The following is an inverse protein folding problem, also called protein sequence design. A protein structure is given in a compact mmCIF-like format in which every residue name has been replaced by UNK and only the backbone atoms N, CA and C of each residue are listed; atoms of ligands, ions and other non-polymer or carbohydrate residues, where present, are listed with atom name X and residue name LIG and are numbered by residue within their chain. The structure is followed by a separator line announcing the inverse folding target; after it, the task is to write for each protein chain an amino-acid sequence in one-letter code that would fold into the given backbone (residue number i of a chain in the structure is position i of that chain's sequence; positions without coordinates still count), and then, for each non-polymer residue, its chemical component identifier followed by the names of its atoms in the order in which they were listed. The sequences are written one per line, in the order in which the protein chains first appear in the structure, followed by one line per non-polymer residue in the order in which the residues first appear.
data_IF_537444796583
#
_entry.id   IF_537444796583
#
_cell.length_a   1.000
_cell.length_b   1.000
_cell.length_c   1.000
_cell.angle_alpha   90.00
_cell.angle_beta   90.00
_cell.angle_gamma   90.00
#
_symmetry.space_group_name_H-M   'P 1'
#
loop_
_entity.id
_entity.type
_entity.pdbx_description
1 polymer ?
#
# COMPACT_ATOMS: atom_id res chain seq x y z
N UNK A 1 10.48 -1.07 11.87
CA UNK A 1 9.02 -1.03 12.53
C UNK A 1 8.58 -1.39 10.96
N UNK A 2 7.03 -2.22 11.17
CA UNK A 2 6.60 -2.56 9.78
C UNK A 2 4.86 -1.95 10.04
N UNK A 3 4.94 -1.20 8.60
CA UNK A 3 3.62 -0.21 8.56
C UNK A 3 2.83 -1.18 7.54
N UNK A 4 1.47 -1.33 7.26
CA UNK A 4 0.74 -2.16 6.50
C UNK A 4 -0.18 -0.86 5.92
N UNK A 5 -0.26 -0.80 4.73
CA UNK A 5 -0.73 0.57 3.93
C UNK A 5 -1.86 0.19 3.20
N UNK A 6 -2.94 0.22 3.08
CA UNK A 6 -3.93 -0.08 2.16
C UNK A 6 -4.12 0.77 1.34
N UNK A 7 -4.04 0.48 0.24
CA UNK A 7 -4.06 1.28 -1.26
C UNK A 7 -4.67 1.15 -2.06
N UNK A 8 -5.89 0.12 -1.82
CA UNK A 8 -6.94 -0.21 -2.85
C UNK A 8 -7.35 1.16 -4.19
N UNK A 9 -7.28 2.09 -3.14
CA UNK A 9 -7.98 3.28 -3.95
C UNK A 9 -6.74 3.41 -5.39
N UNK A 10 -6.01 3.42 -4.88
CA UNK A 10 -4.71 4.00 -5.71
C UNK A 10 -4.12 3.39 -6.61
N UNK A 11 -4.98 4.40 -8.06
CA UNK A 11 -4.81 3.72 -9.33
C UNK A 11 -5.85 3.61 -10.27
N UNK A 12 -7.46 3.63 -9.31
CA UNK A 12 -8.68 3.86 -9.87
C UNK A 12 -9.21 5.34 -10.57
N UNK A 13 -8.92 6.30 -9.40
CA UNK A 13 -9.18 7.23 -9.61
C UNK A 13 -8.07 8.76 -9.27
N UNK A 14 -8.10 9.40 -10.07
CA UNK A 14 -6.90 10.75 -9.32
C UNK A 14 -7.81 11.50 -8.60
N UNK A 15 -7.98 11.65 -7.09
CA UNK A 15 -8.43 12.16 -6.24
C UNK A 15 -7.25 12.96 -5.39
N UNK A 16 -7.56 14.20 -5.28
CA UNK A 16 -6.48 14.93 -4.50
C UNK A 16 -6.10 14.44 -2.99
N UNK A 17 -6.82 13.57 -2.55
CA UNK A 17 -6.30 13.09 -1.34
C UNK A 17 -5.59 11.83 -1.30
N UNK A 18 -5.30 11.16 -2.42
CA UNK A 18 -4.34 9.98 -2.78
C UNK A 18 -3.31 11.00 -3.34
N UNK A 19 -3.35 11.85 -4.01
CA UNK A 19 -2.42 12.86 -4.42
C UNK A 19 -1.40 13.05 -2.86
N UNK A 20 -1.88 13.82 -2.60
CA UNK A 20 -1.36 14.30 -0.68
C UNK A 20 -0.89 13.08 0.45
N UNK A 21 -1.65 11.84 -0.16
CA UNK A 21 -1.10 11.02 0.85
C UNK A 21 -0.05 9.96 0.02
N UNK A 22 0.22 9.92 -1.24
CA UNK A 22 0.92 9.40 -1.73
C UNK A 22 2.41 10.09 -1.55
N UNK A 23 2.51 11.90 -1.56
CA UNK A 23 3.65 12.83 -1.30
C UNK A 23 3.93 12.51 0.24
N UNK A 24 3.27 12.21 1.03
CA UNK A 24 3.14 11.52 2.21
C UNK A 24 4.01 10.78 2.95
N UNK A 25 3.44 9.87 2.49
CA UNK A 25 4.37 8.25 2.47
C UNK A 25 5.87 8.36 1.93
N UNK A 26 5.60 9.20 0.59
CA UNK A 26 6.97 9.28 0.36
C UNK A 26 7.85 9.79 0.94
N UNK A 27 7.39 11.21 1.68
CA UNK A 27 8.86 11.71 2.24
C UNK A 27 9.00 10.57 3.78
N UNK A 28 8.21 10.41 4.38
CA UNK A 28 8.17 9.44 5.04
C UNK A 28 9.22 7.99 5.03
N UNK A 29 9.12 7.55 3.77
CA UNK A 29 10.06 6.28 3.52
C UNK A 29 11.76 6.83 2.99
N UNK A 30 11.65 8.25 3.04
CA UNK A 30 13.00 8.84 2.87
C UNK A 30 13.39 9.10 4.21
N UNK A 31 12.72 9.48 5.02
CA UNK A 31 12.86 10.21 6.46
C UNK A 31 12.97 8.95 7.45
N UNK A 32 12.65 7.65 6.76
CA UNK A 32 12.61 6.56 7.68
C UNK A 32 13.20 5.22 7.13
N UNK A 33 14.05 5.18 6.48
CA UNK A 33 14.94 3.63 5.65
C UNK A 33 14.68 2.70 6.94
N UNK A 34 14.84 2.73 7.89
CA UNK A 34 14.44 1.23 8.79
C UNK A 34 13.49 0.63 9.13
N UNK A 35 12.27 1.44 8.08
CA UNK A 35 10.98 1.28 8.27
C UNK A 35 10.48 0.06 7.14
N UNK A 36 9.46 -0.91 7.30
CA UNK A 36 9.20 -1.19 6.20
C UNK A 36 8.09 -1.42 5.75
N UNK A 37 7.49 -0.49 4.43
CA UNK A 37 6.09 -0.32 4.09
C UNK A 37 5.74 -1.26 3.39
N UNK A 38 4.55 -1.71 4.00
CA UNK A 38 3.43 -2.86 3.29
C UNK A 38 2.45 -2.82 2.44
N UNK A 39 2.55 -2.44 1.32
CA UNK A 39 1.89 -1.80 0.63
C UNK A 39 0.56 -2.64 -0.38
N UNK A 40 -0.64 -2.95 -0.10
CA UNK A 40 -1.75 -3.33 -0.20
C UNK A 40 -2.76 -3.51 -1.08
N UNK A 41 -3.48 -3.75 -1.94
CA UNK A 41 -4.36 -3.54 -3.06
C UNK A 41 -4.61 -4.02 -4.19
N UNK A 42 -5.31 -3.81 -5.01
CA UNK A 42 -6.02 -4.71 -6.46
C UNK A 42 -4.54 -4.67 -7.61
N UNK A 43 -4.06 -3.23 -7.93
CA UNK A 43 -2.94 -2.55 -8.87
C UNK A 43 -1.54 -2.14 -8.47
N UNK A 44 -0.76 -4.18 -8.56
CA UNK A 44 0.27 -3.81 -8.22
C UNK A 44 1.60 -2.48 -9.15
N UNK A 45 0.84 -2.51 -10.03
CA UNK A 45 1.95 -1.50 -11.10
C UNK A 45 2.18 0.12 -10.80
N UNK A 46 0.38 0.17 -10.41
CA UNK A 46 -0.13 1.85 -10.23
C UNK A 46 0.18 1.76 -8.33
N UNK A 47 0.60 1.13 -7.48
CA UNK A 47 1.12 1.00 -6.05
C UNK A 47 2.39 1.60 -6.30
N UNK A 48 3.04 0.26 -7.44
CA UNK A 48 5.08 0.93 -7.91
C UNK A 48 4.82 2.35 -8.01
N UNK A 49 4.18 2.77 -9.50
CA UNK A 49 4.63 3.68 -10.07
C UNK A 49 3.74 5.11 -8.73
N UNK A 50 3.36 4.58 -8.40
CA UNK A 50 2.78 5.60 -7.01
C UNK A 50 4.07 5.87 -5.82
N UNK A 51 4.38 4.68 -5.34
CA UNK A 51 5.10 4.43 -4.36
C UNK A 51 6.66 4.70 -4.72
N UNK A 52 6.85 4.26 -5.47
CA UNK A 52 8.31 3.56 -6.12
C UNK A 52 9.15 2.29 -5.70
N UNK A 53 10.17 1.70 -5.97
CA UNK A 53 10.66 0.04 -5.95
C UNK A 53 11.84 0.45 -5.30
N UNK A 54 11.73 1.06 -3.39
CA UNK A 54 12.57 1.27 -2.67
C UNK A 54 13.00 -0.32 -1.92
N UNK A 55 13.96 -0.46 -1.26
CA UNK A 55 14.21 -1.69 -0.53
C UNK A 55 12.99 -1.77 0.60
N UNK A 56 12.93 -0.39 1.40
CA UNK A 56 11.75 -0.53 2.01
C UNK A 56 10.73 -0.36 1.63
N UNK A 57 10.23 -0.96 0.66
CA UNK A 57 9.08 -1.05 -0.11
C UNK A 57 8.56 -2.44 -0.08
N UNK A 58 7.06 -3.16 0.07
CA UNK A 58 6.93 -4.47 -0.50
C UNK A 58 5.46 -4.03 -0.61
N UNK A 59 4.92 -4.72 -1.54
CA UNK A 59 3.43 -4.67 -2.76
C UNK A 59 3.22 -6.06 -2.80
N UNK A 60 2.17 -6.13 -1.95
CA UNK A 60 1.21 -7.02 -2.15
C UNK A 60 -0.03 -7.30 -2.99
N UNK A 61 -0.50 -7.78 -3.87
CA UNK A 61 -1.46 -7.86 -4.57
C UNK A 61 -2.65 -8.45 -3.94
N UNK A 62 -3.71 -7.56 -3.26
CA UNK A 62 -4.83 -8.01 -2.94
C UNK A 62 -6.38 -8.50 -3.99
N UNK A 63 -6.71 -10.10 -4.26
CA UNK A 63 -7.48 -10.37 -5.60
C UNK A 63 -9.04 -10.14 -5.11
N UNK A 64 -8.68 -9.39 -3.87
CA UNK A 64 -10.55 -9.27 -3.38
C UNK A 64 -11.37 -7.94 -3.39
N UNK A 65 -12.06 -7.45 -4.23
CA UNK A 65 -12.70 -6.41 -4.80
C UNK A 65 -14.05 -5.63 -3.37
N UNK A 66 -14.21 -6.70 -2.43
CA UNK A 66 -15.11 -6.81 -1.49
C UNK A 66 -14.79 -5.90 -0.12
N UNK A 67 -14.24 -4.64 -0.18
CA UNK A 67 -14.07 -4.41 1.45
C UNK A 67 -14.02 -5.57 2.74
N UNK A 68 -15.53 -5.59 2.89
CA UNK A 68 -15.55 -6.47 4.02
C UNK A 68 -14.17 -7.83 3.71
N UNK A 69 -14.97 -8.76 3.04
CA UNK A 69 -13.95 -9.54 2.52
C UNK A 69 -12.33 -9.47 2.71
N UNK A 70 -12.01 -8.44 2.34
CA UNK A 70 -10.36 -7.95 2.32
C UNK A 70 -10.15 -7.83 4.26
N UNK A 71 -10.90 -7.02 4.68
CA UNK A 71 -11.01 -6.54 5.78
C UNK A 71 -11.02 -8.28 6.60
N UNK A 72 -11.69 -8.63 6.40
CA UNK A 72 -11.50 -10.28 7.22
C UNK A 72 -11.13 -11.50 7.01
N UNK A 73 -10.78 -11.70 5.75
CA UNK A 73 -9.91 -12.38 5.01
C UNK A 73 -8.26 -12.21 5.05
N UNK A 74 -8.58 -11.28 3.68
CA UNK A 74 -7.07 -11.39 3.21
C UNK A 74 -6.05 -10.81 4.33
N UNK A 75 -6.44 -9.22 5.03
CA UNK A 75 -5.58 -8.70 5.80
C UNK A 75 -5.48 -9.62 6.92
N UNK A 76 -6.29 -10.69 7.72
CA UNK A 76 -5.79 -11.53 8.58
C UNK A 76 -4.75 -12.73 7.83
N UNK A 77 -4.71 -13.54 6.97
CA UNK A 77 -4.62 -13.97 6.24
C UNK A 77 -2.69 -13.39 5.93
N UNK A 78 -2.53 -12.38 5.37
CA UNK A 78 -1.45 -11.17 5.54
C UNK A 78 -0.27 -11.48 6.88
N UNK A 79 -1.14 -11.04 8.00
CA UNK A 79 -0.73 -11.12 9.41
C UNK A 79 -0.37 -12.21 9.79
N UNK A 80 -0.60 -13.89 9.18
CA UNK A 80 -0.11 -15.04 9.62
C UNK A 80 0.67 -15.43 8.79
N UNK A 81 1.26 -14.96 8.08
CA UNK A 81 2.36 -14.78 6.65
C UNK A 81 3.89 -14.06 8.08
#
# INVERSE_FOLDING_TARGET
MKILIDAHKIGEKHEGTSTHLIGLYRALMGLKPDWVFVFVGPFKAAMQEAFGTGDNCQYITLSTPNKFRRLLWDLPQLMRR
#
